data_IF_989332033270
#
_entry.id   IF_989332033270
#
_cell.length_a   1.000
_cell.length_b   1.000
_cell.length_c   1.000
_cell.angle_alpha   90.00
_cell.angle_beta   90.00
_cell.angle_gamma   90.00
#
_symmetry.space_group_name_H-M   'P 1'
#
loop_
_entity.id
_entity.type
_entity.pdbx_description
1 polymer ?
#
# COMPACT_ATOMS: atom_id res chain seq x y z
N UNK A 1 68.42 44.41 22.76
CA UNK A 1 66.84 44.12 22.05
C UNK A 1 67.00 43.14 20.80
N UNK A 2 67.50 42.02 20.68
CA UNK A 2 67.79 41.46 19.44
C UNK A 2 67.67 39.94 19.05
N UNK A 3 67.39 39.58 20.43
CA UNK A 3 67.10 37.96 20.44
C UNK A 3 65.64 37.39 21.10
N UNK A 4 64.66 38.31 21.33
CA UNK A 4 63.67 38.17 21.78
C UNK A 4 62.60 38.02 20.40
N UNK A 5 62.98 38.18 19.62
CA UNK A 5 62.25 38.59 18.01
C UNK A 5 61.67 36.48 17.34
N UNK A 6 63.25 35.58 17.56
CA UNK A 6 62.89 34.37 17.00
C UNK A 6 61.82 33.34 17.84
N UNK A 7 61.56 33.41 19.36
CA UNK A 7 60.61 32.71 19.98
C UNK A 7 59.51 33.38 19.74
N UNK A 8 58.99 34.17 19.29
CA UNK A 8 57.45 34.57 19.13
C UNK A 8 57.05 33.90 17.83
N UNK A 9 57.81 33.59 17.03
CA UNK A 9 57.67 32.71 15.88
C UNK A 9 57.64 31.21 15.82
N UNK A 10 58.00 31.02 16.87
CA UNK A 10 57.96 28.90 17.32
C UNK A 10 56.50 28.55 17.61
N UNK A 11 55.60 29.59 18.43
CA UNK A 11 54.60 29.45 19.07
C UNK A 11 53.00 29.58 17.79
N UNK A 12 53.40 29.14 16.74
CA UNK A 12 52.32 29.64 15.83
C UNK A 12 52.03 28.22 15.52
N UNK A 13 52.70 27.13 15.34
CA UNK A 13 52.72 26.10 15.10
C UNK A 13 51.82 24.71 16.19
N UNK A 14 51.46 25.06 17.29
CA UNK A 14 50.38 24.29 17.65
C UNK A 14 49.19 24.04 17.39
N UNK A 15 48.88 23.85 15.99
CA UNK A 15 47.70 23.51 15.38
C UNK A 15 46.93 22.15 15.78
N UNK A 16 45.81 22.22 15.97
CA UNK A 16 44.38 21.72 16.63
C UNK A 16 44.40 20.79 16.00
N UNK A 17 44.46 19.41 16.57
CA UNK A 17 44.21 18.56 15.59
C UNK A 17 42.23 18.39 16.20
N UNK A 18 41.92 18.41 14.52
CA UNK A 18 40.68 18.40 14.86
C UNK A 18 39.91 17.60 15.65
N UNK A 19 38.71 17.15 15.42
CA UNK A 19 38.10 15.90 16.31
C UNK A 19 38.06 14.93 15.38
N UNK A 20 38.50 13.69 15.47
CA UNK A 20 38.37 12.62 15.20
C UNK A 20 37.06 12.12 14.12
N UNK A 21 37.23 12.29 12.94
CA UNK A 21 35.66 12.02 11.65
C UNK A 21 35.53 10.88 12.97
N UNK A 22 34.61 10.24 12.95
CA UNK A 22 33.55 9.98 13.95
C UNK A 22 33.62 8.43 13.00
N UNK A 23 33.86 7.12 13.24
CA UNK A 23 33.94 6.08 12.33
C UNK A 23 32.36 5.67 12.33
N UNK A 24 31.96 5.87 11.03
CA UNK A 24 30.70 5.18 10.58
C UNK A 24 30.38 4.11 11.35
N UNK A 25 29.40 3.91 12.54
CA UNK A 25 29.03 2.51 13.39
C UNK A 25 28.33 2.05 12.08
N UNK A 26 28.95 0.43 12.26
CA UNK A 26 28.39 -0.24 11.20
C UNK A 26 27.25 -1.03 12.07
N UNK A 27 26.39 -0.56 11.77
CA UNK A 27 25.06 -1.41 12.84
C UNK A 27 25.19 -2.60 12.09
N UNK A 28 24.74 -3.39 13.13
CA UNK A 28 24.19 -5.28 12.32
C UNK A 28 23.14 -5.18 11.93
N UNK A 29 22.77 -4.15 10.52
CA UNK A 29 22.18 -4.29 9.73
C UNK A 29 21.40 -4.81 8.67
N UNK A 30 22.63 -5.59 8.76
CA UNK A 30 22.18 -6.92 7.78
C UNK A 30 21.34 -8.22 8.36
N UNK A 31 21.57 -8.04 9.45
CA UNK A 31 20.64 -9.62 10.47
C UNK A 31 19.15 -9.44 10.69
N UNK A 32 19.67 -7.98 11.19
CA UNK A 32 17.62 -7.22 11.35
C UNK A 32 17.27 -7.08 10.39
N UNK A 33 17.97 -6.65 9.41
CA UNK A 33 16.80 -6.65 8.32
C UNK A 33 16.96 -8.49 7.54
N UNK A 34 17.12 -9.15 7.30
CA UNK A 34 17.22 -10.66 7.11
C UNK A 34 15.88 -11.40 8.14
N UNK A 35 16.05 -10.76 8.95
CA UNK A 35 14.79 -11.09 9.70
C UNK A 35 13.32 -10.68 10.08
N UNK A 36 13.66 -9.10 9.44
CA UNK A 36 12.35 -8.67 9.13
C UNK A 36 11.79 -9.14 8.08
N UNK A 37 12.90 -9.39 6.80
CA UNK A 37 12.03 -10.29 5.92
C UNK A 37 11.63 -11.46 6.17
N UNK A 38 12.14 -12.04 6.50
CA UNK A 38 11.61 -13.75 7.30
C UNK A 38 10.58 -13.37 7.63
N UNK A 39 10.18 -12.71 9.14
CA UNK A 39 9.12 -12.70 9.79
C UNK A 39 7.90 -11.83 8.24
N UNK A 40 7.92 -10.84 7.95
CA UNK A 40 6.88 -10.66 6.51
C UNK A 40 6.72 -11.81 5.74
N UNK A 41 7.48 -12.25 4.68
CA UNK A 41 7.50 -13.67 4.40
C UNK A 41 6.42 -14.77 5.16
N UNK A 42 6.98 -15.04 6.26
CA UNK A 42 5.89 -16.10 7.31
C UNK A 42 4.44 -15.29 7.28
N UNK A 43 4.68 -13.85 8.09
CA UNK A 43 3.15 -13.31 8.01
C UNK A 43 2.16 -13.65 6.18
N UNK A 44 2.96 -13.34 5.42
CA UNK A 44 2.25 -13.32 3.92
C UNK A 44 1.49 -14.47 3.59
N UNK A 45 2.47 -15.88 3.86
CA UNK A 45 1.77 -17.46 4.35
C UNK A 45 1.01 -17.69 4.92
N UNK A 46 1.35 -17.16 5.89
CA UNK A 46 -0.10 -17.49 7.14
C UNK A 46 -1.45 -16.64 6.33
N UNK A 47 -0.93 -15.68 6.05
CA UNK A 47 -2.62 -14.52 5.95
C UNK A 47 -3.05 -15.47 3.94
N UNK A 48 -1.92 -15.23 3.30
CA UNK A 48 -2.68 -16.66 2.05
C UNK A 48 -2.92 -17.65 2.22
N UNK A 49 -2.51 -18.52 3.26
CA UNK A 49 -3.31 -19.60 3.93
C UNK A 49 -4.55 -19.72 4.34
N UNK A 50 -4.61 -18.72 5.63
CA UNK A 50 -6.10 -18.30 5.58
C UNK A 50 -6.69 -17.89 4.53
N UNK A 51 -6.71 -16.96 3.47
CA UNK A 51 -7.51 -16.59 2.17
C UNK A 51 -7.98 -17.57 1.53
N UNK A 52 -6.98 -18.82 1.54
CA UNK A 52 -7.00 -19.98 0.84
C UNK A 52 -8.41 -20.59 1.48
N UNK A 53 -7.98 -21.33 2.73
CA UNK A 53 -9.20 -21.66 4.14
C UNK A 53 -10.69 -21.37 3.17
N UNK A 54 -11.20 -19.88 3.45
CA UNK A 54 -11.57 -19.22 3.35
C UNK A 54 -12.42 -19.54 1.92
N UNK A 55 -11.57 -19.28 0.58
CA UNK A 55 -11.94 -19.86 -0.51
C UNK A 55 -12.56 -20.96 -0.80
N UNK A 56 -11.73 -22.18 0.04
CA UNK A 56 -12.39 -23.44 -0.10
C UNK A 56 -13.78 -23.90 0.48
N UNK A 57 -13.53 -23.37 1.64
CA UNK A 57 -15.07 -23.23 2.39
C UNK A 57 -16.33 -22.81 1.63
N UNK A 58 -15.98 -21.76 0.87
CA UNK A 58 -16.82 -21.29 0.09
C UNK A 58 -17.52 -21.16 -1.08
N UNK A 59 -18.21 -22.44 -1.20
CA UNK A 59 -18.21 -23.35 -3.14
C UNK A 59 -19.51 -22.17 -3.77
N UNK A 60 -19.78 -21.44 -3.07
CA UNK A 60 -21.11 -21.03 -3.56
C UNK A 60 -20.99 -19.51 -4.47
N UNK A 61 -19.27 -19.15 -4.31
CA UNK A 61 -18.63 -18.13 -5.24
C UNK A 61 -17.34 -18.83 -5.91
N UNK A 62 -17.22 -18.25 -7.04
CA UNK A 62 -16.16 -18.35 -8.34
C UNK A 62 -15.25 -16.84 -7.88
N UNK A 63 -14.10 -17.98 -6.91
CA UNK A 63 -12.81 -16.94 -6.63
C UNK A 63 -11.93 -17.10 -7.33
N UNK A 64 -11.22 -15.53 -8.35
CA UNK A 64 -10.57 -15.19 -8.89
C UNK A 64 -9.29 -14.65 -8.52
N UNK A 65 -7.45 -15.17 -8.60
CA UNK A 65 -6.65 -14.90 -8.13
C UNK A 65 -6.19 -13.42 -9.03
N UNK A 66 -6.07 -12.23 -8.44
CA UNK A 66 -5.34 -11.05 -9.18
C UNK A 66 -3.64 -11.61 -9.05
N UNK A 67 -3.99 -10.56 -10.42
CA UNK A 67 -1.75 -10.85 -10.76
C UNK A 67 -1.73 -9.64 -9.02
N UNK A 68 -2.22 -9.05 -8.66
CA UNK A 68 -1.63 -8.17 -8.03
C UNK A 68 -1.42 -9.26 -6.71
N UNK A 69 -1.46 -9.80 -6.09
CA UNK A 69 -1.15 -10.71 -5.36
C UNK A 69 -2.71 -10.74 -3.94
N UNK A 70 -4.09 -10.62 -4.32
CA UNK A 70 -5.16 -11.27 -3.42
C UNK A 70 -6.22 -11.56 -4.85
N UNK A 71 -7.57 -11.77 -4.02
CA UNK A 71 -8.57 -12.90 -4.80
C UNK A 71 -9.63 -11.90 -4.51
N UNK A 72 -10.46 -12.04 -5.59
CA UNK A 72 -11.69 -11.56 -5.32
C UNK A 72 -13.03 -12.33 -6.22
N UNK A 73 -14.34 -12.04 -6.05
CA UNK A 73 -15.67 -11.98 -6.94
C UNK A 73 -16.39 -11.27 -7.22
N UNK A 74 -17.09 -11.35 -8.16
CA UNK A 74 -18.17 -10.92 -8.63
C UNK A 74 -19.43 -10.70 -7.56
N UNK A 75 -19.76 -10.00 -6.98
CA UNK A 75 -21.46 -10.44 -6.13
C UNK A 75 -22.48 -9.41 -7.42
N UNK A 76 -21.83 -8.84 -8.21
CA UNK A 76 -22.72 -8.11 -9.34
C UNK A 76 -22.05 -7.58 -10.42
N UNK A 77 -22.04 -8.29 -12.02
CA UNK A 77 -21.32 -7.87 -13.19
C UNK A 77 -22.30 -6.99 -13.97
N UNK A 78 -20.94 -5.76 -13.76
CA UNK A 78 -21.81 -4.29 -14.64
C UNK A 78 -21.57 -4.49 -16.47
N UNK A 79 -23.15 -4.68 -16.51
CA UNK A 79 -23.46 -5.17 -18.22
C UNK A 79 -23.24 -3.81 -19.37
N UNK A 80 -23.45 -2.64 -18.45
CA UNK A 80 -23.61 -1.18 -19.44
C UNK A 80 -22.08 -1.10 -20.18
N UNK A 81 -20.66 -1.30 -19.67
CA UNK A 81 -19.94 -1.06 -20.47
C UNK A 81 -18.53 -2.11 -20.59
N UNK A 82 -17.94 -2.20 -20.94
CA UNK A 82 -16.50 -3.12 -21.24
C UNK A 82 -15.88 -1.83 -20.83
N UNK A 83 -15.61 -0.66 -20.64
CA UNK A 83 -14.33 -0.47 -20.12
C UNK A 83 -14.16 -0.49 -18.58
N UNK A 84 -12.62 -0.19 -18.36
CA UNK A 84 -12.15 -0.33 -17.30
C UNK A 84 -10.80 0.95 -17.22
N UNK A 85 -11.30 1.27 -15.95
CA UNK A 85 -10.63 2.67 -15.51
C UNK A 85 -8.88 2.83 -15.72
N UNK A 86 -8.85 3.43 -16.86
CA UNK A 86 -7.32 3.88 -17.44
C UNK A 86 -6.75 5.04 -16.07
N UNK A 87 -5.13 4.69 -16.19
CA UNK A 87 -4.66 6.37 -15.69
C UNK A 87 -4.96 7.29 -15.74
N UNK A 88 -5.22 8.27 -14.42
CA UNK A 88 -5.64 9.50 -14.39
C UNK A 88 -7.77 9.25 -14.68
N UNK A 89 -7.85 8.51 -15.07
CA UNK A 89 -9.65 8.09 -14.86
C UNK A 89 -9.89 8.85 -13.74
N UNK A 90 -11.41 9.03 -13.51
CA UNK A 90 -12.12 9.45 -11.78
C UNK A 90 -12.95 8.18 -12.10
N UNK A 91 -12.96 7.20 -10.69
CA UNK A 91 -13.94 6.37 -10.60
C UNK A 91 -14.62 6.92 -9.09
N UNK A 92 -16.28 6.93 -9.39
CA UNK A 92 -16.74 7.08 -7.88
C UNK A 92 -17.69 5.99 -7.55
N UNK A 93 -17.38 5.87 -6.61
CA UNK A 93 -17.88 4.40 -5.71
C UNK A 93 -17.95 4.01 -4.38
N UNK A 94 -18.47 3.45 -3.76
CA UNK A 94 -18.42 3.36 -2.68
C UNK A 94 -17.78 1.74 -2.01
N UNK A 95 -17.58 2.08 -0.58
CA UNK A 95 -17.15 0.44 -0.58
C UNK A 95 -17.18 -0.15 1.33
N UNK A 96 -17.14 -0.82 1.22
CA UNK A 96 -17.18 -1.54 2.93
C UNK A 96 -15.90 -1.92 3.28
N UNK A 97 -15.26 -2.32 4.79
CA UNK A 97 -14.54 -2.54 5.18
C UNK A 97 -14.51 -3.37 6.20
N UNK A 98 -13.97 -4.99 5.77
CA UNK A 98 -14.55 -6.04 7.03
C UNK A 98 -12.93 -6.57 7.43
N UNK A 99 -13.21 -7.66 8.34
CA UNK A 99 -12.29 -8.59 8.72
C UNK A 99 -12.37 -9.63 7.99
N UNK A 100 -12.00 -10.43 8.00
CA UNK A 100 -11.87 -11.76 7.15
C UNK A 100 -13.22 -12.93 8.56
N UNK A 101 -13.89 -12.45 9.27
CA UNK A 101 -14.74 -13.06 9.63
C UNK A 101 -15.83 -12.55 9.64
N UNK A 102 -16.03 -11.21 8.77
CA UNK A 102 -17.13 -10.61 7.75
C UNK A 102 -17.84 -9.56 9.14
N UNK A 103 -16.95 -9.10 10.14
CA UNK A 103 -17.20 -8.08 10.91
C UNK A 103 -16.36 -6.83 10.25
N UNK A 104 -17.68 -6.04 10.13
CA UNK A 104 -17.48 -4.40 9.58
C UNK A 104 -16.94 -3.56 10.72
N UNK A 105 -15.71 -3.33 9.73
CA UNK A 105 -14.44 -2.24 10.51
C UNK A 105 -15.26 -0.63 9.87
N UNK A 106 -15.81 -0.58 9.07
CA UNK A 106 -15.92 0.89 8.38
C UNK A 106 -17.21 0.40 7.26
N UNK A 107 -17.93 1.16 7.43
CA UNK A 107 -19.82 1.09 6.84
C UNK A 107 -19.37 1.53 5.34
N UNK A 108 -20.25 1.26 4.24
CA UNK A 108 -19.70 2.52 3.21
C UNK A 108 -20.87 3.21 3.76
N UNK A 109 -21.95 3.78 4.62
CA UNK A 109 -22.64 4.85 5.13
C UNK A 109 -21.22 5.97 5.45
N UNK A 110 -20.34 5.07 6.68
CA UNK A 110 -19.25 6.77 7.31
C UNK A 110 -17.89 6.56 6.69
N UNK A 111 -18.02 6.34 5.35
CA UNK A 111 -16.88 6.45 4.61
C UNK A 111 -17.70 7.56 3.43
N UNK A 112 -18.35 6.71 3.15
CA UNK A 112 -19.39 8.32 2.21
C UNK A 112 -19.40 7.75 0.80
N UNK A 113 -19.39 8.79 -0.47
CA UNK A 113 -19.21 8.07 -1.49
C UNK A 113 -17.33 8.77 -1.96
N UNK A 114 -16.87 7.79 -2.11
CA UNK A 114 -15.37 8.29 -3.24
C UNK A 114 -15.65 8.43 -4.53
N UNK A 115 -14.49 9.75 -4.43
CA UNK A 115 -14.33 9.86 -5.96
C UNK A 115 -12.89 10.03 -5.74
N UNK A 116 -12.25 8.89 -6.98
CA UNK A 116 -10.26 8.56 -7.03
C UNK A 116 -10.10 8.82 -8.11
N UNK A 117 -8.97 9.34 -8.33
CA UNK A 117 -8.06 9.11 -9.67
C UNK A 117 -7.66 8.23 -9.93
N UNK A 118 -7.20 7.41 -10.85
CA UNK A 118 -6.73 5.69 -10.86
C UNK A 118 -5.16 6.36 -11.18
N UNK A 119 -4.33 5.69 -10.28
CA UNK A 119 -2.81 5.33 -9.72
C UNK A 119 -2.22 7.12 -9.15
N UNK A 120 -3.74 7.26 -8.28
CA UNK A 120 -3.19 8.67 -7.23
C UNK A 120 -2.78 7.57 -5.84
N UNK A 121 -2.14 8.20 -4.85
CA UNK A 121 -1.63 7.55 -3.39
C UNK A 121 -2.88 7.78 -2.82
N UNK A 122 -4.10 8.08 -2.68
CA UNK A 122 -4.94 8.19 -1.17
C UNK A 122 -5.55 7.23 -1.21
N UNK A 123 -5.37 6.03 -1.71
CA UNK A 123 -6.09 4.94 -1.19
C UNK A 123 -4.89 3.91 -0.69
N UNK A 124 -5.13 2.42 -0.05
CA UNK A 124 -4.16 1.45 0.31
C UNK A 124 -4.20 0.97 -1.11
N UNK A 125 -3.06 0.02 -1.42
CA UNK A 125 -2.12 -0.47 -2.86
C UNK A 125 -3.36 -1.52 -3.32
N UNK A 126 -4.44 -2.54 -2.80
CA UNK A 126 -5.06 -3.56 -3.27
C UNK A 126 -6.50 -3.33 -3.53
N UNK A 127 -6.96 -1.67 -2.96
CA UNK A 127 -8.07 -0.89 -3.19
C UNK A 127 -7.73 -0.47 -4.58
N UNK A 128 -6.25 0.45 -5.10
CA UNK A 128 -5.94 0.64 -6.16
C UNK A 128 -6.02 -0.14 -7.30
N UNK A 129 -5.31 -0.97 -7.10
CA UNK A 129 -5.36 -2.17 -7.98
C UNK A 129 -6.38 -2.94 -8.52
N UNK A 130 -7.51 -2.86 -7.45
CA UNK A 130 -8.70 -3.53 -7.48
C UNK A 130 -9.57 -2.78 -8.45
N UNK A 131 -9.96 -1.49 -7.99
CA UNK A 131 -10.49 -0.75 -9.05
C UNK A 131 -10.27 -0.43 -10.34
N UNK A 132 -9.05 -0.89 -10.61
CA UNK A 132 -8.52 -1.56 -12.23
C UNK A 132 -9.15 -3.14 -12.90
N UNK A 133 -9.38 -3.59 -11.88
CA UNK A 133 -10.09 -4.88 -12.54
C UNK A 133 -12.04 -4.57 -13.12
N UNK A 134 -12.36 -3.43 -12.13
CA UNK A 134 -13.86 -3.09 -12.30
C UNK A 134 -14.33 -2.38 -13.43
N UNK A 135 -15.50 -2.58 -13.58
CA UNK A 135 -16.27 -1.97 -14.44
C UNK A 135 -17.49 -1.27 -14.15
N UNK A 136 -18.26 0.12 -14.53
CA UNK A 136 -18.82 0.77 -14.02
C UNK A 136 -20.27 -0.61 -13.79
N UNK A 137 -20.89 0.15 -12.64
CA UNK A 137 -21.97 -0.92 -11.87
C UNK A 137 -21.15 -2.21 -11.40
N UNK A 138 -20.10 -2.47 -11.67
CA UNK A 138 -19.28 -4.39 -11.09
C UNK A 138 -19.69 -3.77 -9.20
N UNK A 139 -20.19 -4.63 -8.81
CA UNK A 139 -19.79 -4.57 -7.49
C UNK A 139 -18.74 -6.10 -7.14
N UNK A 140 -17.77 -6.02 -6.78
CA UNK A 140 -16.84 -6.94 -6.48
C UNK A 140 -16.48 -7.13 -4.86
N UNK A 141 -16.20 -8.27 -4.14
CA UNK A 141 -15.51 -8.61 -2.85
C UNK A 141 -14.06 -9.44 -3.19
N UNK A 142 -13.37 -8.15 -2.53
CA UNK A 142 -11.97 -8.46 -2.29
C UNK A 142 -11.68 -9.31 -1.01
N UNK A 143 -10.94 -10.15 -1.14
CA UNK A 143 -9.59 -10.50 0.07
C UNK A 143 -8.35 -10.19 -0.24
N UNK A 144 -7.95 -8.93 0.43
CA UNK A 144 -6.29 -8.31 0.88
C UNK A 144 -5.76 -8.79 2.26
N UNK A 145 -4.67 -9.80 1.68
CA UNK A 145 -3.74 -10.06 2.38
C UNK A 145 -3.54 -8.44 3.11
N UNK A 146 -2.40 -8.51 4.26
CA UNK A 146 -2.38 -7.09 5.03
C UNK A 146 -1.22 -6.28 4.41
N UNK A 147 -0.24 -6.88 3.44
CA UNK A 147 0.42 -6.17 2.58
C UNK A 147 -0.40 -5.15 1.64
N UNK A 148 -1.55 -5.96 1.27
CA UNK A 148 -2.22 -4.88 0.19
C UNK A 148 -3.38 -4.19 0.56
N UNK A 149 -3.32 -4.01 2.35
CA UNK A 149 -4.07 -3.18 3.00
C UNK A 149 -3.48 -2.41 3.63
N UNK A 150 -3.19 -2.16 4.92
CA UNK A 150 -2.86 -0.82 5.68
C UNK A 150 -1.24 -1.72 6.12
N UNK A 151 -0.96 -2.44 5.86
CA UNK A 151 0.33 -3.21 6.27
C UNK A 151 0.62 -3.18 7.32
N UNK A 152 2.22 -2.85 7.78
CA UNK A 152 2.87 -2.73 9.29
C UNK A 152 1.85 -2.56 10.14
N UNK A 153 1.79 -0.88 9.71
CA UNK A 153 0.78 0.53 10.42
C UNK A 153 -0.54 0.22 10.87
N UNK A 154 -1.49 -0.55 9.97
CA UNK A 154 -2.74 -0.53 10.19
C UNK A 154 -2.81 1.43 9.69
N UNK A 155 -4.21 1.47 9.89
CA UNK A 155 -4.54 2.61 9.51
C UNK A 155 -4.82 3.75 10.85
N UNK A 156 -4.05 3.54 12.30
CA UNK A 156 -4.11 4.30 12.69
C UNK A 156 -5.24 4.49 13.86
N UNK A 157 -6.16 4.05 13.50
CA UNK A 157 -7.36 3.81 14.22
C UNK A 157 -8.49 2.47 13.67
N UNK A 158 -9.26 2.24 13.73
CA UNK A 158 -9.84 0.36 13.84
C UNK A 158 -9.20 -0.11 13.06
N UNK A 159 -8.33 -0.19 12.10
CA UNK A 159 -7.30 -1.14 11.60
C UNK A 159 -6.42 -1.34 12.05
N UNK A 160 -5.38 -2.34 12.88
CA UNK A 160 -4.65 -2.98 13.49
C UNK A 160 -3.54 -3.39 12.34
N UNK A 161 -2.24 -2.95 12.82
CA UNK A 161 -1.16 -3.46 12.16
C UNK A 161 -1.19 -4.84 11.58
N UNK A 162 -0.90 -5.43 10.46
CA UNK A 162 -0.94 -6.81 9.99
C UNK A 162 -2.53 -7.39 9.96
N UNK A 163 -3.36 -7.00 9.90
CA UNK A 163 -5.05 -7.08 9.51
C UNK A 163 -5.24 -7.40 8.01
N UNK A 164 -5.16 -8.88 7.18
CA UNK A 164 -5.83 -9.36 6.23
C UNK A 164 -7.58 -8.14 6.23
N UNK A 165 -7.91 -8.06 4.93
CA UNK A 165 -9.16 -7.40 5.02
C UNK A 165 -10.04 -7.90 3.96
N UNK A 166 -11.44 -7.76 3.96
CA UNK A 166 -12.92 -8.43 3.13
C UNK A 166 -12.79 -6.63 2.89
N UNK A 167 -12.86 -6.83 1.50
CA UNK A 167 -13.67 -5.02 1.02
C UNK A 167 -14.73 -5.33 0.08
N UNK A 168 -15.85 -4.97 0.57
CA UNK A 168 -17.09 -5.47 -0.71
C UNK A 168 -17.16 -3.67 -1.38
N UNK A 169 -16.72 -3.33 -2.48
CA UNK A 169 -16.46 -1.96 -3.56
C UNK A 169 -17.78 -2.10 -4.65
N UNK A 170 -18.45 -1.08 -4.68
CA UNK A 170 -19.28 -0.76 -6.13
C UNK A 170 -19.04 0.02 -6.56
N UNK A 171 -18.72 -0.23 -7.85
CA UNK A 171 -18.20 1.17 -8.76
C UNK A 171 -19.81 1.69 -9.12
N UNK A 172 -19.67 3.33 -9.17
CA UNK A 172 -21.58 4.13 -9.64
C UNK A 172 -20.89 4.50 -10.87
N UNK A 173 -19.61 5.00 -11.11
CA UNK A 173 -19.55 5.43 -12.52
C UNK A 173 -17.88 5.73 -12.42
N UNK A 174 -17.68 5.79 -13.93
CA UNK A 174 -16.18 6.00 -14.12
C UNK A 174 -16.23 7.29 -15.42
N UNK A 175 -15.30 7.70 -14.79
CA UNK A 175 -15.22 9.28 -15.79
C UNK A 175 -14.42 9.19 -16.26
N UNK A 176 -13.68 8.86 -17.84
CA UNK A 176 -12.72 9.44 -18.57
C UNK A 176 -11.87 10.60 -18.51
N UNK A 177 -10.67 10.51 -18.43
CA UNK A 177 -10.02 11.57 -18.78
C UNK A 177 -9.53 11.44 -20.50
N UNK A 178 -10.20 12.54 -20.77
CA UNK A 178 -10.16 12.97 -22.36
C UNK A 178 -8.80 13.72 -23.22
N UNK A 179 -8.07 14.03 -21.49
CA UNK A 179 -6.63 14.02 -22.35
C UNK A 179 -5.64 13.30 -22.66
N UNK A 180 -6.09 12.39 -22.33
CA UNK A 180 -4.88 11.04 -22.78
C UNK A 180 -4.95 10.81 -24.46
N UNK A 181 -6.14 11.82 -24.61
CA UNK A 181 -6.28 10.84 -25.97
C UNK A 181 -5.50 11.87 -27.10
N UNK A 182 -5.07 12.86 -26.48
CA UNK A 182 -4.40 14.09 -27.80
C UNK A 182 -3.14 14.07 -27.53
N UNK A 183 -2.68 12.84 -26.80
CA UNK A 183 -1.04 12.76 -26.70
C UNK A 183 -0.67 11.33 -27.85
N UNK A 184 -1.59 11.01 -28.52
CA UNK A 184 -1.37 9.80 -29.62
C UNK A 184 -1.40 10.57 -31.26
N UNK A 185 -1.49 11.90 -31.76
CA UNK A 185 -1.41 12.20 -33.25
C UNK A 185 0.00 13.27 -33.04
#
# INVERSE_FOLDING_TARGET
MRKVFPILFLIVFIGCKGPEPRKPVQVKSKSLFKESVERSKKLLAQEQELIKTIIEKDSTREYIESPYGFSYFYEIEGKNSAYKPKTNDKVVFIYTVMNMTNDTIYTAEEIGVVQHAIDKSQLFPGLRNGLKLMKELDKITFLFPSSQGYGYKGDRNKIRPTTPLKTSVQVIRIIENKDSLNLKQ
#
